data_IF_982854926833
#
_entry.id   IF_982854926833
#
_cell.length_a   1.000
_cell.length_b   1.000
_cell.length_c   1.000
_cell.angle_alpha   90.00
_cell.angle_beta   90.00
_cell.angle_gamma   90.00
#
_symmetry.space_group_name_H-M   'P 1'
#
loop_
_entity.id
_entity.type
_entity.pdbx_description
1 polymer ?
#
# COMPACT_ATOMS: atom_id res chain seq x y z
N UNK A 1 -29.17 -12.00 2.37
CA UNK A 1 -27.73 -11.76 2.96
C UNK A 1 -27.58 -12.88 3.76
N UNK A 2 -27.08 -13.96 2.80
CA UNK A 2 -26.29 -15.31 3.26
C UNK A 2 -25.78 -14.79 4.28
N UNK A 3 -25.28 -14.92 5.39
CA UNK A 3 -24.45 -15.48 6.84
C UNK A 3 -23.28 -16.03 6.59
N UNK A 4 -22.23 -15.03 6.07
CA UNK A 4 -20.77 -15.63 5.87
C UNK A 4 -20.38 -16.71 6.67
N UNK A 5 -20.83 -17.29 7.92
CA UNK A 5 -21.18 -18.30 9.08
C UNK A 5 -21.22 -19.29 8.53
N UNK A 6 -22.32 -19.16 7.55
CA UNK A 6 -22.86 -20.32 7.10
C UNK A 6 -21.79 -21.20 5.83
N UNK A 7 -20.54 -20.70 5.20
CA UNK A 7 -20.11 -21.35 4.50
C UNK A 7 -18.34 -22.16 5.56
N UNK A 8 -18.50 -22.31 6.43
CA UNK A 8 -17.88 -22.76 7.42
C UNK A 8 -18.55 -24.36 7.83
N UNK A 9 -19.82 -25.16 8.22
CA UNK A 9 -20.42 -25.61 7.99
C UNK A 9 -20.12 -26.90 7.44
N UNK A 10 -19.43 -28.15 8.12
CA UNK A 10 -19.75 -28.51 9.50
C UNK A 10 -18.30 -28.24 10.20
N UNK A 11 -17.69 -27.36 10.04
CA UNK A 11 -16.14 -27.10 10.73
C UNK A 11 -16.65 -25.60 11.56
N UNK A 12 -16.09 -25.50 12.66
CA UNK A 12 -15.91 -24.44 13.47
C UNK A 12 -15.47 -23.45 12.69
N UNK A 13 -15.44 -22.14 12.74
CA UNK A 13 -14.78 -21.49 12.18
C UNK A 13 -13.32 -20.94 12.49
N UNK A 14 -12.17 -20.95 12.38
CA UNK A 14 -11.38 -20.56 12.67
C UNK A 14 -11.34 -19.43 14.01
N UNK A 15 -11.43 -18.50 13.65
CA UNK A 15 -11.56 -17.04 14.19
C UNK A 15 -13.31 -16.36 14.62
N UNK A 16 -14.03 -15.99 15.25
CA UNK A 16 -14.83 -15.24 16.00
C UNK A 16 -15.22 -14.28 15.13
N UNK A 17 -16.29 -13.99 14.88
CA UNK A 17 -16.91 -12.95 13.57
C UNK A 17 -16.68 -11.06 14.54
N UNK A 18 -16.61 -11.00 15.86
CA UNK A 18 -16.11 -9.97 16.56
C UNK A 18 -14.80 -9.56 16.06
N UNK A 19 -13.94 -10.77 16.37
CA UNK A 19 -12.57 -10.87 15.82
C UNK A 19 -12.37 -10.09 14.67
N UNK A 20 -12.70 -10.73 14.05
CA UNK A 20 -12.38 -10.79 12.27
C UNK A 20 -12.70 -9.17 12.08
N UNK A 21 -14.06 -8.47 12.51
CA UNK A 21 -14.72 -7.38 12.41
C UNK A 21 -13.54 -6.40 13.05
N UNK A 22 -13.02 -6.48 13.77
CA UNK A 22 -11.86 -5.53 14.24
C UNK A 22 -10.35 -5.85 13.54
N UNK A 23 -10.03 -6.59 13.23
CA UNK A 23 -8.88 -6.82 12.46
C UNK A 23 -9.36 -5.80 11.09
N UNK A 24 -10.42 -6.31 10.83
CA UNK A 24 -10.85 -5.64 8.98
C UNK A 24 -10.62 -3.77 9.62
N UNK A 25 -11.20 -3.82 10.90
CA UNK A 25 -11.26 -2.06 10.56
C UNK A 25 -10.04 -1.36 10.88
N UNK A 26 -8.71 -2.17 11.96
CA UNK A 26 -7.58 -1.72 11.83
C UNK A 26 -7.11 -1.95 10.94
N UNK A 27 -6.97 -3.00 9.62
CA UNK A 27 -6.36 -3.11 8.55
C UNK A 27 -6.91 -1.47 7.82
N UNK A 28 -8.09 -1.53 7.67
CA UNK A 28 -8.96 -0.98 7.32
C UNK A 28 -8.57 0.65 6.91
N UNK A 29 -8.49 1.12 8.79
CA UNK A 29 -7.68 2.32 8.95
C UNK A 29 -6.52 2.94 8.28
N UNK A 30 -5.31 1.45 8.50
CA UNK A 30 -3.89 1.39 7.59
C UNK A 30 -3.99 1.82 6.78
N UNK A 31 -4.74 0.86 5.51
CA UNK A 31 -4.95 1.54 4.11
C UNK A 31 -5.23 3.05 4.09
N UNK A 32 -6.91 3.35 4.85
CA UNK A 32 -6.81 4.65 4.52
C UNK A 32 -5.32 5.67 5.17
N UNK A 33 -4.43 5.67 5.74
CA UNK A 33 -3.40 6.10 6.34
C UNK A 33 -3.03 6.08 5.50
N UNK A 34 -2.40 5.00 4.83
CA UNK A 34 -1.15 4.58 3.98
C UNK A 34 -1.49 5.52 2.64
N UNK A 35 -2.34 5.80 2.10
CA UNK A 35 -3.22 6.14 0.72
C UNK A 35 -3.44 7.59 0.70
N UNK A 36 -3.38 8.10 2.38
CA UNK A 36 -3.83 9.49 3.26
C UNK A 36 -2.27 10.14 2.80
N UNK A 37 -1.13 9.48 3.52
CA UNK A 37 0.27 9.65 3.47
C UNK A 37 0.84 9.86 1.95
N UNK A 38 0.45 8.88 1.28
CA UNK A 38 1.03 8.97 -0.17
C UNK A 38 0.45 9.99 -1.18
N UNK A 39 -0.75 10.18 -0.87
CA UNK A 39 -1.76 11.30 -1.72
C UNK A 39 -0.68 12.47 -0.96
N UNK A 40 -0.86 12.51 0.37
CA UNK A 40 -0.23 14.12 0.10
C UNK A 40 1.73 14.55 0.41
N UNK A 41 2.00 13.13 0.35
CA UNK A 41 3.42 13.14 -0.69
C UNK A 41 3.78 13.20 -1.84
N UNK A 42 2.81 12.84 -2.51
CA UNK A 42 2.70 13.40 -4.09
C UNK A 42 2.49 14.64 -4.32
N UNK A 43 1.09 15.30 -3.74
CA UNK A 43 0.99 16.80 -3.60
C UNK A 43 2.30 17.71 -3.47
N UNK A 44 2.68 17.88 -2.41
CA UNK A 44 4.11 18.45 -1.68
C UNK A 44 5.00 18.35 -2.99
N UNK A 45 5.47 16.44 -3.38
CA UNK A 45 6.45 16.61 -4.19
C UNK A 45 6.17 17.20 -5.93
N UNK A 46 4.72 17.52 -6.19
CA UNK A 46 4.18 18.14 -7.48
C UNK A 46 4.55 19.85 -7.21
N UNK A 47 4.06 20.47 -5.99
CA UNK A 47 4.38 21.86 -5.88
C UNK A 47 5.65 22.34 -5.49
N UNK A 48 6.95 21.17 -4.78
CA UNK A 48 7.96 21.24 -5.06
C UNK A 48 8.90 21.74 -6.47
N UNK A 49 8.26 20.26 -6.83
CA UNK A 49 9.21 20.31 -8.78
C UNK A 49 8.62 21.29 -9.41
N UNK A 50 7.23 21.72 -9.30
CA UNK A 50 6.87 23.24 -10.04
C UNK A 50 7.66 24.43 -9.59
N UNK A 51 8.20 24.44 -7.84
CA UNK A 51 8.55 25.82 -7.35
C UNK A 51 10.63 25.25 -7.88
N UNK A 52 10.79 23.70 -8.16
CA UNK A 52 12.19 23.72 -8.44
C UNK A 52 12.34 24.43 -9.90
N UNK A 53 11.05 23.96 -10.59
CA UNK A 53 11.65 24.36 -12.34
C UNK A 53 11.74 26.30 -12.80
N UNK A 54 11.60 26.64 -11.76
CA UNK A 54 11.17 28.35 -11.76
C UNK A 54 12.77 28.78 -10.96
N UNK A 55 13.46 27.92 -11.05
CA UNK A 55 15.22 28.02 -10.57
C UNK A 55 16.27 27.53 -11.09
N UNK A 56 16.22 28.07 -12.24
CA UNK A 56 17.35 27.44 -13.46
C UNK A 56 19.07 27.56 -12.58
N UNK A 57 19.04 26.33 -11.72
CA UNK A 57 20.19 26.20 -11.01
C UNK A 57 20.58 24.90 -11.37
N UNK A 58 21.43 24.60 -12.12
CA UNK A 58 21.56 23.20 -13.15
C UNK A 58 22.72 22.24 -11.88
N UNK A 59 22.82 22.76 -10.56
CA UNK A 59 23.44 22.28 -9.29
C UNK A 59 22.17 21.92 -8.59
N UNK A 60 21.22 22.40 -8.62
CA UNK A 60 19.87 22.12 -7.39
C UNK A 60 19.17 20.88 -8.64
N UNK A 61 18.69 21.33 -9.95
CA UNK A 61 18.34 20.26 -10.61
C UNK A 61 18.85 18.53 -10.33
N UNK A 62 20.59 18.49 -10.22
CA UNK A 62 20.68 16.96 -10.04
C UNK A 62 20.25 16.31 -8.74
N UNK A 63 19.74 16.86 -7.42
CA UNK A 63 19.37 16.82 -6.34
C UNK A 63 18.25 16.53 -6.23
N UNK A 64 17.21 17.39 -7.24
CA UNK A 64 15.95 17.57 -7.23
C UNK A 64 15.48 15.72 -7.86
N UNK A 65 16.48 15.95 -9.29
CA UNK A 65 16.16 14.24 -9.62
C UNK A 65 15.86 13.32 -8.64
N UNK A 66 17.24 13.38 -7.66
CA UNK A 66 17.58 12.32 -6.69
C UNK A 66 16.05 12.38 -5.70
N UNK A 67 15.66 13.71 -5.30
CA UNK A 67 14.64 13.62 -4.62
C UNK A 67 13.00 12.57 -5.01
N UNK A 68 12.66 13.23 -6.40
CA UNK A 68 11.94 12.94 -7.06
C UNK A 68 11.69 11.43 -7.19
N UNK A 69 12.41 10.90 -7.52
CA UNK A 69 13.04 9.35 -7.89
C UNK A 69 12.68 9.24 -6.53
N UNK A 70 13.29 9.32 -5.41
CA UNK A 70 12.91 8.80 -4.14
C UNK A 70 11.64 8.67 -3.38
N UNK A 71 11.09 10.05 -3.63
CA UNK A 71 9.70 9.84 -3.04
C UNK A 71 8.79 9.60 -4.07
N UNK A 72 8.42 9.30 -5.46
CA UNK A 72 8.02 8.01 -6.05
C UNK A 72 8.27 6.67 -5.81
N UNK A 73 9.21 6.25 -5.38
CA UNK A 73 9.55 5.02 -5.05
C UNK A 73 9.01 5.12 -3.39
N UNK A 74 9.14 5.63 -2.74
CA UNK A 74 8.28 5.83 -1.42
C UNK A 74 7.06 5.78 -1.42
N UNK A 75 5.99 6.39 -2.83
CA UNK A 75 4.35 6.62 -2.67
C UNK A 75 4.13 4.94 -3.37
N UNK A 76 5.14 4.45 -4.51
CA UNK A 76 4.95 3.26 -4.51
C UNK A 76 4.65 1.97 -3.54
N UNK A 77 5.78 1.78 -2.87
CA UNK A 77 6.07 1.43 -1.28
C UNK A 77 4.78 1.30 -0.74
N UNK A 78 4.49 2.61 -0.41
CA UNK A 78 2.92 3.05 0.68
C UNK A 78 1.64 1.97 -0.57
N UNK A 79 1.49 2.65 -1.66
CA UNK A 79 0.50 2.03 -2.00
C UNK A 79 0.36 0.38 -2.07
N UNK A 80 1.68 -0.24 -2.26
CA UNK A 80 1.86 -2.11 -1.62
C UNK A 80 1.52 -2.24 -0.48
N UNK A 81 1.93 -1.43 0.43
CA UNK A 81 1.59 -2.18 1.67
C UNK A 81 -0.09 -1.59 2.20
N UNK A 82 -0.77 -0.40 0.99
CA UNK A 82 -2.03 -0.06 1.37
C UNK A 82 -2.60 -1.79 1.24
N UNK A 83 -2.53 -1.86 -0.48
CA UNK A 83 -2.86 -3.26 -1.09
C UNK A 83 -2.69 -4.70 -0.30
N UNK A 84 -1.71 -4.44 0.65
CA UNK A 84 -1.48 -5.87 1.10
C UNK A 84 -2.06 -5.51 2.97
N UNK A 85 -2.24 -4.37 3.34
CA UNK A 85 -2.96 -4.74 4.36
C UNK A 85 -4.55 -4.63 4.26
N UNK A 86 -5.31 -3.84 3.14
CA UNK A 86 -6.38 -4.84 2.59
C UNK A 86 -6.65 -6.32 2.53
N UNK A 87 -5.56 -6.85 1.73
CA UNK A 87 -5.59 -8.29 1.59
C UNK A 87 -5.47 -8.80 2.79
N UNK A 88 -4.61 -8.50 3.67
CA UNK A 88 -4.70 -8.98 5.13
C UNK A 88 -6.10 -8.99 5.97
N UNK A 89 -6.90 -7.77 5.86
CA UNK A 89 -7.90 -7.76 6.08
C UNK A 89 -9.22 -8.69 5.43
N UNK A 90 -9.23 -9.05 4.25
CA UNK A 90 -9.61 -10.20 3.89
C UNK A 90 -9.67 -11.04 3.81
N UNK A 91 -8.16 -11.33 4.16
CA UNK A 91 -7.96 -13.37 5.26
C UNK A 91 -8.57 -13.72 6.29
N UNK A 92 -8.78 -12.73 6.74
CA UNK A 92 -9.45 -12.79 8.16
C UNK A 92 -11.11 -13.23 7.70
N UNK A 93 -12.11 -12.72 6.66
CA UNK A 93 -13.31 -12.55 6.35
C UNK A 93 -13.29 -13.70 4.99
N UNK A 94 -12.60 -14.24 4.17
CA UNK A 94 -12.63 -14.89 3.02
C UNK A 94 -11.41 -16.41 3.40
N UNK A 95 -10.98 -15.89 4.19
CA UNK A 95 -9.56 -16.77 4.45
C UNK A 95 -9.16 -17.78 2.74
N UNK A 96 -9.15 -17.88 2.29
CA UNK A 96 -8.19 -18.63 1.21
C UNK A 96 -7.71 -17.52 -0.21
N UNK A 97 -9.02 -16.62 -0.09
CA UNK A 97 -9.33 -15.85 -1.14
C UNK A 97 -8.59 -14.03 -0.94
N UNK A 98 -8.17 -14.43 0.46
CA UNK A 98 -7.52 -13.42 1.08
C UNK A 98 -6.21 -13.48 0.99
N UNK A 99 -5.36 -14.56 1.17
CA UNK A 99 -3.88 -15.12 1.02
C UNK A 99 -4.00 -15.23 -0.44
N UNK A 100 -4.60 -15.24 -0.91
CA UNK A 100 -4.19 -14.96 -2.97
C UNK A 100 -3.72 -13.36 -3.11
N UNK A 101 -4.86 -12.32 -2.54
CA UNK A 101 -4.76 -11.08 -2.38
C UNK A 101 -3.67 -10.84 -1.61
N UNK A 102 -3.26 -11.49 -0.75
CA UNK A 102 -1.85 -11.29 0.01
C UNK A 102 -0.34 -11.79 -0.59
N UNK A 103 -0.52 -12.58 -1.18
CA UNK A 103 0.56 -13.16 -2.01
C UNK A 103 0.54 -12.49 -3.51
N UNK A 104 -0.50 -11.81 -4.42
CA UNK A 104 -0.20 -10.73 -5.32
C UNK A 104 0.03 -9.48 -5.19
N UNK A 105 0.01 -8.60 -3.91
CA UNK A 105 0.52 -7.85 -3.22
C UNK A 105 2.10 -7.90 -2.56
N UNK A 106 2.45 -9.01 -2.38
CA UNK A 106 3.74 -9.38 -2.04
C UNK A 106 4.61 -9.14 -3.05
N UNK A 107 4.25 -9.75 -4.38
CA UNK A 107 4.77 -10.21 -5.82
C UNK A 107 4.73 -8.72 -5.74
N UNK A 108 4.00 -8.12 -6.50
CA UNK A 108 3.62 -6.36 -6.84
C UNK A 108 4.65 -5.98 -5.80
N UNK A 109 4.74 -5.90 -4.34
CA UNK A 109 5.73 -5.76 -4.08
C UNK A 109 7.10 -5.93 -3.95
N UNK A 110 7.83 -6.98 -4.11
CA UNK A 110 8.91 -7.28 -4.65
C UNK A 110 9.62 -6.74 -6.11
N UNK A 111 8.42 -6.29 -7.08
CA UNK A 111 8.71 -5.93 -8.18
C UNK A 111 9.27 -4.26 -8.07
N UNK A 112 7.88 -4.05 -7.49
CA UNK A 112 8.45 -2.59 -7.08
C UNK A 112 9.70 -1.96 -6.44
N UNK A 113 9.65 -2.69 -5.36
CA UNK A 113 11.34 -2.69 -4.47
C UNK A 113 13.07 -3.02 -5.50
N UNK A 114 12.30 -4.19 -6.74
CA UNK A 114 13.27 -4.29 -7.14
C UNK A 114 13.84 -3.44 -8.21
N UNK A 115 12.20 -2.82 -8.80
CA UNK A 115 12.39 -1.91 -10.19
C UNK A 115 13.16 -0.43 -9.28
N UNK A 116 12.67 0.09 -8.18
CA UNK A 116 12.79 0.92 -7.14
C UNK A 116 14.64 1.03 -6.84
N UNK A 117 15.11 -0.01 -6.49
CA UNK A 117 17.11 -0.56 -6.24
C UNK A 117 17.52 -0.20 -7.94
N UNK A 118 16.91 -0.83 -8.87
CA UNK A 118 17.28 -0.17 -10.69
C UNK A 118 17.15 1.21 -10.65
N UNK A 119 16.45 1.74 -10.44
CA UNK A 119 15.70 3.30 -10.44
C UNK A 119 16.93 4.04 -10.14
N UNK A 120 17.71 3.63 -9.05
CA UNK A 120 18.87 4.11 -8.11
C UNK A 120 20.13 3.49 -8.37
N UNK A 121 20.22 2.61 -9.16
CA UNK A 121 21.26 1.97 -9.74
C UNK A 121 22.07 2.68 -10.98
#
# INVERSE_FOLDING_TARGET
>A
MEDPAELWKPKQPPFSLPMVRRFLAVAWLCFILTIAIAGYSSSLLTILRQQAQDSDDRSWHRNWDKVGIASSVLVHILLVLAFLFLSLGLVAYVGAIGWVGVGFSSLAGTFVIGLSIFQCR
#
